data_IF_900109965157
#
_entry.id   IF_900109965157
#
_cell.length_a   1.000
_cell.length_b   1.000
_cell.length_c   1.000
_cell.angle_alpha   90.00
_cell.angle_beta   90.00
_cell.angle_gamma   90.00
#
_symmetry.space_group_name_H-M   'P 1'
#
loop_
_entity.id
_entity.type
_entity.pdbx_description
1 polymer ?
2 polymer ?
3 water ?
#
# COMPACT_ATOMS: atom_id res chain seq x y z
N UNK A 1 13.52 -9.61 1.99
CA UNK A 1 12.00 -9.54 2.01
C UNK A 1 11.31 -10.87 2.27
N UNK A 2 10.08 -10.85 2.81
CA UNK A 2 9.15 -9.69 2.75
C UNK A 2 8.83 -9.03 4.09
N UNK A 3 8.72 -7.71 4.07
CA UNK A 3 8.36 -6.94 5.22
C UNK A 3 6.86 -6.64 5.25
N UNK A 4 6.07 -7.30 4.40
CA UNK A 4 4.65 -6.98 4.32
C UNK A 4 3.83 -8.11 4.91
N UNK A 5 2.81 -7.79 5.70
CA UNK A 5 1.90 -8.84 6.10
C UNK A 5 1.16 -9.43 4.89
N UNK A 6 0.68 -10.65 5.03
CA UNK A 6 -0.10 -11.28 4.01
C UNK A 6 -1.29 -10.38 3.67
N UNK A 7 -1.61 -10.36 2.40
CA UNK A 7 -2.66 -9.56 1.86
C UNK A 7 -2.27 -8.24 1.27
N UNK A 8 -1.05 -7.82 1.55
CA UNK A 8 -0.52 -6.52 1.06
C UNK A 8 0.46 -6.73 -0.08
N UNK A 9 0.46 -5.80 -1.04
CA UNK A 9 1.50 -5.72 -2.02
C UNK A 9 1.90 -4.26 -2.21
N UNK A 10 3.12 -4.05 -2.64
CA UNK A 10 3.56 -2.78 -3.17
C UNK A 10 3.08 -2.58 -4.59
N UNK A 11 2.72 -1.33 -4.93
CA UNK A 11 2.33 -0.94 -6.26
C UNK A 11 3.12 0.25 -6.73
N UNK A 12 3.73 0.11 -7.93
CA UNK A 12 4.52 1.15 -8.54
C UNK A 12 3.67 2.23 -9.20
N UNK A 13 4.02 3.48 -8.91
CA UNK A 13 3.50 4.61 -9.63
C UNK A 13 4.63 5.59 -9.90
N UNK A 14 4.43 6.49 -10.85
CA UNK A 14 5.41 7.53 -11.13
C UNK A 14 5.68 8.36 -9.87
N UNK A 15 4.66 8.50 -9.02
CA UNK A 15 4.76 9.34 -7.83
C UNK A 15 5.32 8.64 -6.60
N UNK A 16 5.57 7.34 -6.75
CA UNK A 16 6.11 6.57 -5.63
C UNK A 16 5.42 5.21 -5.49
N UNK A 17 5.94 4.43 -4.57
CA UNK A 17 5.37 3.12 -4.25
C UNK A 17 4.31 3.34 -3.21
N UNK A 18 3.16 2.75 -3.43
CA UNK A 18 2.07 2.67 -2.43
C UNK A 18 1.76 1.24 -2.08
N UNK A 19 0.91 1.10 -1.08
CA UNK A 19 0.61 -0.21 -0.50
C UNK A 19 -0.86 -0.51 -0.69
N UNK A 20 -1.14 -1.71 -1.18
CA UNK A 20 -2.47 -2.11 -1.49
C UNK A 20 -2.82 -3.40 -0.69
N UNK A 21 -3.90 -3.34 0.08
CA UNK A 21 -4.39 -4.51 0.79
C UNK A 21 -5.51 -5.11 -0.09
N UNK A 22 -5.17 -6.17 -0.78
CA UNK A 22 -6.09 -6.73 -1.79
C UNK A 22 -7.45 -7.10 -1.23
N UNK A 23 -7.50 -7.76 -0.05
CA UNK A 23 -8.82 -8.23 0.41
C UNK A 23 -9.78 -7.13 0.71
N UNK A 24 -9.35 -5.96 1.14
CA UNK A 24 -10.25 -4.88 1.51
C UNK A 24 -10.24 -3.72 0.52
N UNK A 25 -9.33 -3.69 -0.42
CA UNK A 25 -9.19 -2.54 -1.32
C UNK A 25 -8.47 -1.36 -0.71
N UNK A 26 -7.97 -1.45 0.49
CA UNK A 26 -7.31 -0.34 1.14
C UNK A 26 -6.02 0.01 0.37
N UNK A 27 -5.79 1.33 0.18
CA UNK A 27 -4.50 1.79 -0.37
C UNK A 27 -3.99 2.91 0.50
N UNK A 28 -2.69 2.94 0.69
CA UNK A 28 -2.06 3.96 1.54
C UNK A 28 -0.61 4.13 1.15
N UNK A 29 -0.03 5.24 1.54
CA UNK A 29 1.39 5.53 1.29
C UNK A 29 2.33 5.01 2.36
N UNK A 30 1.84 4.77 3.58
CA UNK A 30 2.69 4.34 4.66
C UNK A 30 2.79 2.83 4.62
N UNK A 31 3.98 2.28 4.84
CA UNK A 31 4.10 0.84 4.93
C UNK A 31 3.19 0.30 6.02
N UNK A 32 2.52 -0.82 5.77
CA UNK A 32 1.66 -1.44 6.75
C UNK A 32 2.44 -2.09 7.90
N UNK A 33 1.88 -2.12 9.10
CA UNK A 33 0.55 -1.61 9.40
C UNK A 33 -0.59 -2.62 9.37
N UNK A 34 -0.33 -3.92 9.54
CA UNK A 34 -1.43 -4.90 9.71
C UNK A 34 -1.50 -5.60 11.10
N UNK A 35 -0.79 -6.71 11.33
CA UNK A 35 0.04 -7.38 10.34
C UNK A 35 -0.32 -8.87 10.26
N UNK A 36 0.62 -9.75 10.63
CA UNK A 36 1.96 -9.35 11.08
C UNK A 36 3.00 -9.58 9.99
N UNK A 37 3.82 -8.55 9.73
CA UNK A 37 4.71 -8.47 8.59
C UNK A 37 5.21 -9.83 8.11
N UNK B 1 -4.09 -2.73 -10.46
CA UNK B 1 -4.37 -2.31 -9.11
C UNK B 1 -5.19 -1.02 -9.06
N UNK B 2 -5.72 -0.65 -7.89
CA UNK B 2 -6.42 0.62 -7.81
C UNK B 2 -5.42 1.76 -7.99
N UNK B 3 -5.91 2.97 -8.24
CA UNK B 3 -5.01 4.10 -8.45
C UNK B 3 -4.26 4.50 -7.20
N UNK B 4 -3.21 5.33 -7.37
CA UNK B 4 -2.52 5.80 -6.20
C UNK B 4 -3.45 6.58 -5.29
N UNK B 5 -3.31 6.39 -3.97
CA UNK B 5 -4.17 7.13 -3.07
C UNK B 5 -3.76 8.62 -2.94
N UNK B 6 -4.64 9.44 -2.44
CA UNK B 6 -4.25 10.85 -2.19
C UNK B 6 -3.30 10.89 -1.00
N UNK B 7 -2.60 12.00 -0.87
CA UNK B 7 -1.77 12.21 0.27
C UNK B 7 -2.61 12.60 1.40
N UNK B 8 -2.31 12.06 2.60
CA UNK B 8 -3.11 12.42 3.76
C UNK B 8 -2.79 13.85 4.13
N UNK B 9 -3.68 14.48 4.94
CA UNK B 9 -3.53 15.88 5.36
C UNK B 9 -2.17 16.21 5.99
#
# INVERSE_FOLDING_TARGET
>A
GSDLPAGWMRVQDTSGTYYWHIPTGTTQWEPPGRASPS
>B
PPPPPPLPP
#
